data_IF_703841641133
#
_entry.id   IF_703841641133
#
_cell.length_a   1.000
_cell.length_b   1.000
_cell.length_c   1.000
_cell.angle_alpha   90.00
_cell.angle_beta   90.00
_cell.angle_gamma   90.00
#
_symmetry.space_group_name_H-M   'P 1'
#
loop_
_entity.id
_entity.type
_entity.pdbx_description
1 polymer ?
#
# COMPACT_ATOMS: atom_id res chain seq x y z
N UNK A 1 20.13 2.94 -18.92
CA UNK A 1 20.39 2.78 -17.63
C UNK A 1 19.58 3.71 -16.72
N UNK A 2 18.16 3.48 -16.60
CA UNK A 2 17.31 4.56 -15.96
C UNK A 2 16.28 4.10 -15.34
N UNK A 3 15.84 5.12 -14.28
CA UNK A 3 14.95 4.89 -13.26
C UNK A 3 13.21 4.03 -13.92
N UNK A 4 13.03 2.83 -12.80
CA UNK A 4 11.87 2.08 -13.25
C UNK A 4 11.06 2.78 -12.20
N UNK A 5 10.02 2.27 -12.38
CA UNK A 5 8.93 2.26 -11.11
C UNK A 5 7.79 1.81 -11.54
N UNK A 6 7.59 0.71 -10.61
CA UNK A 6 6.33 -0.21 -11.06
C UNK A 6 5.31 -0.35 -9.56
N UNK A 7 4.27 -1.07 -9.96
CA UNK A 7 3.51 -1.12 -8.73
C UNK A 7 2.66 -2.28 -8.59
N UNK A 8 2.34 -2.82 -8.00
CA UNK A 8 1.35 -4.15 -7.81
C UNK A 8 0.33 -4.20 -6.57
N UNK A 9 -0.90 -4.09 -7.11
CA UNK A 9 -2.03 -4.08 -5.67
C UNK A 9 -2.64 -5.70 -6.18
N UNK A 10 -2.85 -6.32 -4.91
CA UNK A 10 -3.25 -7.81 -4.45
C UNK A 10 -4.39 -7.53 -3.68
N UNK A 11 -5.31 -8.67 -3.85
CA UNK A 11 -6.52 -8.46 -2.36
C UNK A 11 -5.71 -10.34 -2.07
N UNK A 12 -5.47 -10.58 -0.97
CA UNK A 12 -4.99 -11.86 -0.12
C UNK A 12 -6.33 -12.55 0.55
N UNK A 13 -6.83 -13.56 0.65
CA UNK A 13 -7.75 -13.80 1.12
C UNK A 13 -7.43 -15.69 1.53
N UNK A 14 -8.08 -16.42 2.54
CA UNK A 14 -8.07 -17.67 2.51
C UNK A 14 -10.17 -17.82 2.55
N UNK A 15 -10.42 -17.40 3.28
CA UNK A 15 -11.73 -17.83 3.16
C UNK A 15 -12.31 -17.76 2.06
N UNK A 16 -13.81 -18.75 2.00
CA UNK A 16 -14.81 -18.37 0.78
C UNK A 16 -15.34 -17.50 0.42
N UNK A 17 -15.48 -16.84 1.70
CA UNK A 17 -16.64 -15.27 2.09
C UNK A 17 -15.90 -14.55 1.87
N UNK A 18 -14.18 -14.18 1.65
CA UNK A 18 -13.79 -13.38 1.90
C UNK A 18 -13.43 -12.27 2.80
N UNK A 19 -14.28 -12.68 4.34
CA UNK A 19 -13.73 -12.25 5.19
C UNK A 19 -12.40 -12.14 5.93
N UNK A 20 -11.71 -12.74 5.22
CA UNK A 20 -10.12 -12.72 5.73
C UNK A 20 -9.24 -11.70 5.17
N UNK A 21 -10.12 -11.14 4.17
CA UNK A 21 -9.72 -10.49 2.98
C UNK A 21 -8.49 -9.46 3.52
N UNK A 22 -7.56 -9.38 2.45
CA UNK A 22 -6.50 -7.98 3.01
C UNK A 22 -6.06 -7.70 1.60
N UNK A 23 -6.15 -6.38 1.09
CA UNK A 23 -5.77 -5.14 0.30
C UNK A 23 -4.48 -5.03 0.53
N UNK A 24 -3.62 -5.32 -0.15
CA UNK A 24 -2.05 -5.03 -0.39
C UNK A 24 -1.93 -3.67 -1.38
N UNK A 25 -0.68 -2.48 -1.45
CA UNK A 25 -0.67 -1.87 -1.95
C UNK A 25 0.53 -1.79 -2.22
N UNK A 26 1.73 -1.95 -3.26
CA UNK A 26 3.41 -1.97 -2.95
C UNK A 26 3.68 -0.89 -4.05
N UNK A 27 4.37 -0.03 -3.95
CA UNK A 27 4.99 0.98 -4.69
C UNK A 27 6.37 0.26 -4.56
N UNK A 28 7.05 0.08 -5.67
CA UNK A 28 8.32 -0.23 -6.08
C UNK A 28 9.29 0.82 -6.69
N UNK A 29 10.43 1.07 -6.44
CA UNK A 29 11.54 1.85 -7.35
C UNK A 29 12.66 1.31 -7.44
N UNK A 30 13.50 0.71 -8.55
CA UNK A 30 14.66 0.05 -9.18
C UNK A 30 14.71 -0.72 -8.38
N UNK A 31 13.16 -1.62 -8.15
CA UNK A 31 12.95 -3.64 -7.63
C UNK A 31 13.08 -3.13 -6.46
N UNK A 32 13.16 -2.34 -5.38
CA UNK A 32 13.21 -2.16 -4.29
C UNK A 32 11.67 -1.34 -4.10
N UNK A 33 10.46 -2.29 -2.93
CA UNK A 33 9.61 -1.82 -2.29
C UNK A 33 10.26 -0.66 -1.65
N UNK A 34 9.74 0.62 -1.95
CA UNK A 34 9.90 2.01 -0.91
C UNK A 34 8.39 2.21 -0.40
N UNK A 35 7.80 2.25 -0.49
CA UNK A 35 6.37 2.33 0.50
C UNK A 35 5.19 1.09 -0.06
N UNK A 36 4.59 0.69 1.08
CA UNK A 36 3.34 0.01 1.07
C UNK A 36 2.29 0.17 1.66
N UNK A 37 0.85 0.19 1.50
CA UNK A 37 -0.11 0.02 2.18
C UNK A 37 -0.69 -1.53 2.79
N UNK A 38 -0.87 -1.63 3.63
CA UNK A 38 -1.60 -3.03 4.30
C UNK A 38 -2.74 -2.78 4.72
N UNK A 39 -4.47 -3.15 4.36
CA UNK A 39 -5.45 -2.87 5.04
C UNK A 39 -6.03 -3.73 6.00
N UNK A 40 -4.68 -4.28 6.69
CA UNK A 40 -4.73 -5.12 7.93
C UNK A 40 -3.97 -3.93 9.23
N UNK A 41 -3.02 -3.09 8.62
CA UNK A 41 -2.52 -2.19 9.29
C UNK A 41 -3.00 -1.12 8.94
N UNK A 42 -3.70 -0.52 7.75
CA UNK A 42 -4.38 0.47 7.71
C UNK A 42 -3.79 1.65 7.48
N UNK A 43 -2.41 1.84 7.29
CA UNK A 43 -1.85 3.27 6.81
C UNK A 43 -0.64 3.09 5.52
N UNK A 44 0.32 3.45 5.54
CA UNK A 44 1.06 3.82 4.65
C UNK A 44 2.55 3.29 5.14
N UNK A 45 3.54 2.29 4.88
CA UNK A 45 4.71 2.24 5.50
C UNK A 45 5.66 2.55 4.76
N UNK A 46 7.05 3.16 5.08
CA UNK A 46 7.92 3.16 4.23
C UNK A 46 9.30 2.86 4.47
N UNK A 47 9.90 1.86 3.55
CA UNK A 47 10.85 1.10 3.46
C UNK A 47 12.19 1.69 3.52
N UNK A 48 12.27 2.85 2.55
CA UNK A 48 13.49 3.89 1.99
C UNK A 48 13.29 5.37 2.97
N UNK A 49 13.86 5.45 2.97
CA UNK A 49 14.03 7.55 3.35
C UNK A 49 12.89 8.55 2.66
N UNK A 50 13.00 7.66 1.11
CA UNK A 50 11.98 8.50 -0.22
C UNK A 50 10.71 7.87 0.53
N UNK A 51 10.49 6.52 0.74
CA UNK A 51 8.95 6.16 1.05
C UNK A 51 8.92 6.28 2.83
N UNK A 52 9.53 6.44 3.13
CA UNK A 52 9.34 7.52 4.90
C UNK A 52 8.38 8.37 4.51
N UNK A 53 9.29 9.29 3.84
CA UNK A 53 8.91 10.74 3.50
C UNK A 53 7.35 10.72 2.85
N UNK A 54 7.16 10.17 1.54
CA UNK A 54 5.83 9.71 0.90
C UNK A 54 4.82 8.91 1.65
N UNK A 55 5.36 8.18 3.04
CA UNK A 55 4.19 7.59 3.49
C UNK A 55 4.05 8.10 5.10
N UNK A 56 4.26 9.12 5.58
CA UNK A 56 4.23 10.05 6.59
C UNK A 56 3.09 10.89 5.52
N UNK A 57 3.56 11.93 4.34
CA UNK A 57 2.52 12.71 3.46
C UNK A 57 1.16 11.86 3.24
N UNK A 58 1.22 10.59 2.87
CA UNK A 58 -0.26 10.12 2.21
C UNK A 58 -1.05 9.41 3.86
N UNK A 59 -0.17 9.31 4.51
CA UNK A 59 -0.39 8.99 6.28
C UNK A 59 -1.51 10.27 6.57
N UNK A 60 -1.06 11.68 6.22
CA UNK A 60 -1.45 13.00 6.73
C UNK A 60 -2.70 13.64 5.69
N UNK A 61 -2.65 12.78 4.59
CA UNK A 61 -4.00 13.20 3.53
C UNK A 61 -4.99 12.39 4.15
N UNK A 62 -5.93 12.45 4.80
CA UNK A 62 -7.21 11.63 5.35
C UNK A 62 -8.01 11.17 4.38
N UNK A 63 -8.00 12.01 3.69
CA UNK A 63 -9.09 11.34 1.86
C UNK A 63 -8.45 10.21 1.55
N UNK A 64 -7.41 10.79 0.79
CA UNK A 64 -6.28 9.53 0.73
C UNK A 64 -6.53 8.07 1.43
N UNK A 65 -5.99 8.48 2.77
CA UNK A 65 -6.16 7.08 3.74
C UNK A 65 -7.38 6.60 3.73
N UNK A 66 -8.63 7.09 4.04
CA UNK A 66 -9.74 6.75 3.99
C UNK A 66 -10.28 5.53 2.77
N UNK A 67 -10.15 6.58 1.99
CA UNK A 67 -10.04 5.59 0.57
C UNK A 67 -9.33 4.26 0.17
N UNK A 68 -8.29 4.12 0.65
CA UNK A 68 -7.25 2.81 0.96
C UNK A 68 -7.97 1.79 1.80
N UNK A 69 -8.24 2.44 2.60
CA UNK A 69 -8.57 1.57 4.11
C UNK A 69 -10.20 1.04 3.35
N UNK A 70 -10.40 1.82 2.66
CA UNK A 70 -11.90 1.05 1.87
C UNK A 70 -12.09 0.18 0.88
N UNK A 71 -10.68 0.22 0.66
CA UNK A 71 -10.33 -0.75 -0.77
C UNK A 71 -10.31 -2.12 -0.59
N UNK A 72 -10.21 -2.56 0.29
CA UNK A 72 -10.79 -4.11 0.81
C UNK A 72 -12.30 -4.29 0.43
N UNK A 73 -12.93 -3.46 0.53
CA UNK A 73 -14.25 -3.40 0.24
C UNK A 73 -15.01 -3.29 -0.84
N UNK A 74 -13.76 -2.86 -2.38
CA UNK A 74 -14.21 -2.40 -3.68
C UNK A 74 -14.70 -3.56 -4.93
#
# INVERSE_FOLDING_TARGET
NGYYRSRWVKCIYSSRDFSDMVYVDNAIFNKDVYRQFNSTVGYFVGYTAHGVYNAERFNNDTNLLQQMRASVER
#
